data_IF_428388507029
#
_entry.id   IF_428388507029
#
_cell.length_a   1.000
_cell.length_b   1.000
_cell.length_c   1.000
_cell.angle_alpha   90.00
_cell.angle_beta   90.00
_cell.angle_gamma   90.00
#
_symmetry.space_group_name_H-M   'P 1'
#
loop_
_entity.id
_entity.type
_entity.pdbx_description
1 polymer ?
#
# COMPACT_ATOMS: atom_id res chain seq x y z
N UNK A 1 -19.34 -17.72 -56.45
CA UNK A 1 -20.16 -15.98 -56.42
C UNK A 1 -19.85 -15.49 -55.45
N UNK A 2 -19.16 -14.19 -55.58
CA UNK A 2 -19.19 -12.67 -55.07
C UNK A 2 -19.95 -11.81 -55.48
N UNK A 3 -20.58 -10.75 -53.82
CA UNK A 3 -21.49 -10.02 -54.85
C UNK A 3 -21.76 -8.81 -55.50
N UNK A 4 -22.72 -8.71 -56.10
CA UNK A 4 -22.52 -7.37 -57.16
C UNK A 4 -22.37 -6.06 -56.16
N UNK A 5 -21.49 -5.06 -56.78
CA UNK A 5 -21.32 -3.51 -56.70
C UNK A 5 -22.62 -2.60 -57.13
N UNK A 6 -22.69 -1.74 -56.10
CA UNK A 6 -23.59 -0.96 -56.11
C UNK A 6 -22.75 0.70 -56.37
N UNK A 7 -23.47 1.91 -56.73
CA UNK A 7 -22.66 2.83 -57.43
C UNK A 7 -22.59 3.59 -56.51
N UNK A 8 -22.11 4.93 -55.61
CA UNK A 8 -21.31 5.55 -55.29
C UNK A 8 -21.92 7.34 -56.10
N UNK A 9 -23.21 7.62 -55.34
CA UNK A 9 -24.10 8.91 -55.98
C UNK A 9 -22.87 10.27 -55.62
N UNK A 10 -22.12 10.84 -56.42
CA UNK A 10 -21.94 12.24 -55.72
C UNK A 10 -23.30 13.08 -56.02
N UNK A 11 -23.30 14.39 -55.19
CA UNK A 11 -24.05 14.95 -55.10
C UNK A 11 -22.92 16.47 -54.30
N UNK A 12 -23.03 17.95 -55.81
CA UNK A 12 -22.60 19.25 -55.56
C UNK A 12 -23.34 20.25 -55.08
N UNK A 13 -22.33 20.74 -54.04
CA UNK A 13 -22.44 22.41 -54.18
C UNK A 13 -23.69 23.12 -54.57
N UNK A 14 -24.19 23.58 -53.80
CA UNK A 14 -24.52 24.95 -54.62
C UNK A 14 -24.97 25.99 -53.10
N UNK A 15 -23.91 27.42 -53.31
CA UNK A 15 -24.15 28.42 -52.28
C UNK A 15 -25.23 29.29 -52.44
N UNK A 16 -25.78 29.69 -51.78
CA UNK A 16 -26.70 30.81 -51.62
C UNK A 16 -26.47 31.82 -50.75
N UNK A 17 -25.95 33.27 -51.25
CA UNK A 17 -26.10 34.33 -50.44
C UNK A 17 -27.12 35.18 -50.74
N UNK A 18 -27.43 35.90 -49.59
CA UNK A 18 -28.11 36.83 -49.08
C UNK A 18 -29.05 36.75 -48.33
N UNK A 19 -29.18 37.98 -47.52
CA UNK A 19 -29.32 39.41 -47.29
C UNK A 19 -29.40 40.14 -46.37
N UNK A 20 -28.38 41.13 -46.03
CA UNK A 20 -28.63 41.95 -44.42
C UNK A 20 -29.67 42.63 -44.54
N UNK A 21 -30.48 42.95 -43.97
CA UNK A 21 -30.75 44.38 -43.50
C UNK A 21 -31.29 44.78 -42.00
N UNK A 22 -31.17 45.37 -41.32
CA UNK A 22 -30.79 45.72 -40.27
C UNK A 22 -32.46 46.55 -39.37
N UNK A 23 -32.62 46.11 -38.28
CA UNK A 23 -32.97 47.04 -36.89
C UNK A 23 -34.58 47.11 -36.94
N UNK A 24 -35.12 47.26 -35.66
CA UNK A 24 -35.82 47.35 -35.01
C UNK A 24 -37.68 46.87 -35.43
N UNK A 25 -37.47 45.91 -34.44
CA UNK A 25 -38.57 46.75 -33.24
C UNK A 25 -38.78 45.71 -31.78
N UNK A 26 -38.66 46.22 -31.19
CA UNK A 26 -38.52 46.28 -29.26
C UNK A 26 -40.00 45.56 -28.59
N UNK A 27 -39.62 44.06 -28.10
CA UNK A 27 -41.00 43.91 -27.35
C UNK A 27 -41.10 42.56 -26.39
N UNK A 28 -40.40 42.70 -25.12
CA UNK A 28 -41.05 41.62 -24.20
C UNK A 28 -40.49 40.23 -24.00
N UNK A 29 -39.42 40.27 -23.12
CA UNK A 29 -39.31 38.55 -22.25
C UNK A 29 -38.36 39.07 -21.33
N UNK A 30 -38.79 40.00 -20.71
CA UNK A 30 -37.99 40.68 -19.07
C UNK A 30 -38.83 39.66 -17.87
N UNK A 31 -38.92 38.27 -18.14
CA UNK A 31 -39.66 37.94 -16.72
C UNK A 31 -38.75 36.49 -16.41
N UNK A 32 -37.33 36.34 -17.12
CA UNK A 32 -36.75 35.06 -16.81
C UNK A 32 -35.57 35.62 -15.73
N UNK A 33 -35.13 36.38 -16.00
CA UNK A 33 -33.75 37.25 -14.87
C UNK A 33 -33.63 37.19 -13.57
N UNK A 34 -35.24 37.50 -12.73
CA UNK A 34 -35.18 36.96 -11.32
C UNK A 34 -35.21 35.65 -10.71
N UNK A 35 -35.82 35.05 -11.18
CA UNK A 35 -35.85 33.32 -10.64
C UNK A 35 -34.34 32.76 -11.05
N UNK A 36 -33.29 33.19 -12.09
CA UNK A 36 -32.39 32.93 -12.03
C UNK A 36 -31.40 33.17 -10.92
N UNK A 37 -31.75 34.43 -11.19
CA UNK A 37 -30.74 35.11 -10.02
C UNK A 37 -30.93 34.45 -8.56
N UNK A 38 -32.43 34.04 -8.21
CA UNK A 38 -32.39 34.00 -6.67
C UNK A 38 -32.22 32.14 -6.35
N UNK A 39 -31.91 31.40 -7.95
CA UNK A 39 -31.34 29.73 -7.76
C UNK A 39 -30.17 30.06 -7.66
N UNK A 40 -29.57 30.95 -8.39
CA UNK A 40 -27.71 31.32 -8.08
C UNK A 40 -27.72 32.07 -6.57
N UNK A 41 -27.99 32.65 -5.94
CA UNK A 41 -27.94 33.16 -4.53
C UNK A 41 -28.09 32.23 -3.66
N UNK A 42 -29.34 31.29 -3.83
CA UNK A 42 -29.50 29.89 -3.25
C UNK A 42 -28.48 29.00 -3.19
N UNK A 43 -27.94 28.98 -4.36
CA UNK A 43 -26.69 28.03 -4.64
C UNK A 43 -25.70 28.41 -4.42
N UNK A 44 -25.38 29.67 -4.27
CA UNK A 44 -23.71 30.06 -3.67
C UNK A 44 -24.32 30.01 -2.00
N UNK A 45 -25.31 30.44 -1.27
CA UNK A 45 -25.53 29.98 0.38
C UNK A 45 -25.41 28.36 0.43
N UNK A 46 -25.83 27.74 -0.71
CA UNK A 46 -26.47 26.26 -0.22
C UNK A 46 -24.80 25.44 0.08
N UNK A 47 -24.05 26.17 -1.25
CA UNK A 47 -22.52 26.07 -0.82
C UNK A 47 -21.52 26.78 -0.17
N UNK A 48 -22.24 27.54 0.77
CA UNK A 48 -21.30 28.39 1.56
C UNK A 48 -21.64 27.95 3.03
N UNK A 49 -22.66 27.05 2.86
CA UNK A 49 -23.25 25.74 4.10
C UNK A 49 -22.28 25.20 4.61
N UNK A 50 -22.33 24.13 2.84
CA UNK A 50 -21.29 22.83 2.82
C UNK A 50 -19.59 23.59 2.99
N UNK A 51 -19.38 24.30 2.93
CA UNK A 51 -17.76 24.77 2.63
C UNK A 51 -17.48 24.88 4.65
N UNK A 52 -18.24 24.97 5.33
CA UNK A 52 -18.35 25.01 6.46
C UNK A 52 -17.52 23.65 7.01
N UNK A 53 -16.33 24.09 8.20
CA UNK A 53 -15.56 22.94 8.50
C UNK A 53 -16.62 21.82 9.29
N UNK A 54 -17.47 22.51 9.74
CA UNK A 54 -18.51 21.24 10.88
C UNK A 54 -19.34 20.68 10.53
N UNK A 55 -19.47 21.20 9.13
CA UNK A 55 -20.31 20.46 7.81
C UNK A 55 -19.21 19.35 6.78
N UNK A 56 -17.95 19.39 7.14
CA UNK A 56 -16.81 18.77 5.67
C UNK A 56 -17.68 17.08 5.76
N UNK A 57 -18.15 16.69 6.32
CA UNK A 57 -18.71 15.28 6.32
C UNK A 57 -20.41 15.27 5.87
N UNK A 58 -20.70 15.83 5.77
CA UNK A 58 -22.03 15.86 5.18
C UNK A 58 -23.00 16.74 5.88
N UNK A 59 -24.40 17.26 5.10
CA UNK A 59 -25.43 17.32 6.05
C UNK A 59 -26.56 16.65 5.92
N UNK A 60 -27.43 16.66 7.16
CA UNK A 60 -28.59 15.29 7.10
C UNK A 60 -29.29 16.45 6.25
N UNK A 61 -30.26 14.97 5.58
CA UNK A 61 -31.91 15.76 4.40
C UNK A 61 -32.78 16.79 5.66
N UNK A 62 -32.56 16.26 7.18
CA UNK A 62 -33.61 16.62 7.94
C UNK A 62 -33.22 18.06 8.77
N UNK A 63 -31.57 18.38 8.47
CA UNK A 63 -31.14 19.45 8.87
C UNK A 63 -30.95 20.71 7.54
N UNK A 64 -31.06 20.29 6.41
CA UNK A 64 -31.06 21.07 5.42
C UNK A 64 -32.69 21.16 4.97
N UNK A 65 -33.75 20.48 5.69
CA UNK A 65 -35.29 20.73 5.53
C UNK A 65 -35.26 22.19 6.52
N UNK A 66 -34.89 21.92 8.10
CA UNK A 66 -34.69 22.45 8.84
C UNK A 66 -34.16 24.68 8.42
N UNK A 67 -33.19 24.11 7.90
CA UNK A 67 -32.53 25.19 7.62
C UNK A 67 -32.78 26.08 6.43
N UNK A 68 -33.35 25.53 5.22
CA UNK A 68 -34.06 25.74 4.14
C UNK A 68 -35.74 26.02 4.07
N UNK A 69 -36.70 25.46 4.86
CA UNK A 69 -38.00 25.82 5.22
C UNK A 69 -38.85 25.61 3.32
N UNK A 70 -39.38 26.84 3.25
CA UNK A 70 -40.02 27.20 1.92
C UNK A 70 -38.84 26.88 0.50
N UNK A 71 -37.55 27.31 1.22
CA UNK A 71 -36.95 27.40 -0.08
C UNK A 71 -36.62 25.83 -0.52
N UNK A 72 -36.62 24.95 0.40
CA UNK A 72 -36.78 23.90 0.28
C UNK A 72 -36.92 23.41 -1.01
N UNK A 73 -37.56 23.57 -1.72
CA UNK A 73 -38.56 22.95 -2.88
C UNK A 73 -37.40 23.36 -4.11
N UNK A 74 -37.02 24.65 -4.07
CA UNK A 74 -35.73 24.87 -5.01
C UNK A 74 -35.07 24.91 -4.53
N UNK A 75 -34.16 24.37 -3.48
CA UNK A 75 -33.00 23.45 -3.11
C UNK A 75 -32.91 21.82 -3.61
N UNK A 76 -34.16 21.30 -3.94
CA UNK A 76 -33.93 20.29 -4.83
C UNK A 76 -33.20 20.16 -5.73
N UNK A 77 -34.03 21.14 -6.77
CA UNK A 77 -33.65 20.86 -8.09
C UNK A 77 -32.03 21.66 -8.49
N UNK A 78 -31.53 22.21 -7.36
CA UNK A 78 -30.08 22.46 -7.06
C UNK A 78 -29.67 21.57 -6.55
N UNK A 79 -29.51 20.62 -5.36
CA UNK A 79 -28.98 19.19 -5.09
C UNK A 79 -29.31 18.62 -6.64
N UNK A 80 -30.15 18.69 -7.28
CA UNK A 80 -30.13 17.43 -8.96
C UNK A 80 -28.87 17.96 -9.18
N UNK A 81 -29.07 19.38 -9.56
CA UNK A 81 -27.95 19.65 -10.72
C UNK A 81 -27.01 19.88 -9.91
N UNK A 82 -26.26 19.66 -8.83
CA UNK A 82 -25.22 19.84 -8.10
C UNK A 82 -24.47 18.25 -7.75
N UNK A 83 -25.55 17.04 -8.29
CA UNK A 83 -25.50 15.67 -7.92
C UNK A 83 -25.04 15.32 -9.33
N UNK A 84 -25.89 15.66 -10.04
CA UNK A 84 -25.54 15.77 -11.80
C UNK A 84 -24.25 16.56 -12.32
N UNK A 85 -23.58 17.54 -12.03
CA UNK A 85 -22.41 18.13 -12.24
C UNK A 85 -21.11 17.33 -10.93
N UNK A 86 -21.69 16.09 -10.31
CA UNK A 86 -20.46 15.53 -9.66
C UNK A 86 -19.30 16.19 -8.62
N UNK A 87 -20.34 18.26 -8.33
CA UNK A 87 -19.94 18.61 -7.24
C UNK A 87 -20.16 18.17 -5.61
N UNK A 88 -21.46 17.59 -5.95
CA UNK A 88 -22.10 16.89 -4.47
C UNK A 88 -22.53 15.44 -4.56
N UNK A 89 -22.24 15.03 -3.48
CA UNK A 89 -22.42 13.55 -3.39
C UNK A 89 -22.95 13.60 -2.06
N UNK A 90 -24.23 12.12 -1.99
CA UNK A 90 -24.94 11.79 -1.61
C UNK A 90 -24.26 10.68 -0.88
N UNK A 91 -24.36 9.99 0.79
CA UNK A 91 -24.43 9.12 1.55
C UNK A 91 -25.30 8.57 2.21
N UNK A 92 -25.41 7.71 2.02
CA UNK A 92 -26.94 7.21 2.89
C UNK A 92 -26.05 6.40 4.33
N UNK A 93 -26.71 7.25 5.48
CA UNK A 93 -25.94 6.75 6.64
C UNK A 93 -27.24 6.10 7.25
N UNK A 94 -27.15 4.62 7.93
CA UNK A 94 -28.04 4.16 8.77
C UNK A 94 -27.84 4.17 10.14
N UNK A 95 -28.84 5.60 10.62
CA UNK A 95 -28.72 6.31 12.12
C UNK A 95 -29.72 5.61 12.91
N UNK A 96 -29.77 4.57 13.53
CA UNK A 96 -30.76 3.77 14.58
C UNK A 96 -31.91 3.47 13.55
N UNK A 97 -31.78 2.63 12.63
CA UNK A 97 -33.00 2.20 11.57
C UNK A 97 -33.73 3.16 10.77
N UNK A 98 -33.31 4.18 10.88
CA UNK A 98 -33.91 5.67 9.88
C UNK A 98 -32.43 5.54 8.91
N UNK A 99 -32.94 5.49 7.59
CA UNK A 99 -31.87 5.70 6.34
C UNK A 99 -31.85 7.39 6.03
N UNK A 100 -30.79 8.15 6.79
CA UNK A 100 -30.47 9.60 6.47
C UNK A 100 -29.61 9.12 5.44
N UNK A 101 -30.00 10.69 4.61
CA UNK A 101 -29.37 10.71 3.62
C UNK A 101 -28.37 12.33 3.93
N UNK A 102 -27.22 11.81 3.78
CA UNK A 102 -26.14 12.61 4.09
C UNK A 102 -25.84 13.69 3.00
N UNK A 103 -25.79 15.44 2.34
CA UNK A 103 -24.94 15.66 1.31
C UNK A 103 -23.31 16.49 1.53
N UNK A 104 -22.76 16.10 1.09
CA UNK A 104 -21.42 16.51 1.37
C UNK A 104 -20.79 17.21 -0.19
N UNK A 105 -20.08 18.21 0.06
CA UNK A 105 -19.43 19.21 -1.26
C UNK A 105 -18.43 18.50 -1.23
N UNK A 106 -18.02 18.33 -2.44
CA UNK A 106 -17.01 17.35 -3.34
C UNK A 106 -15.71 18.44 -3.81
N UNK A 107 -14.22 18.22 -3.21
CA UNK A 107 -13.41 18.96 -3.35
C UNK A 107 -13.78 19.44 -4.74
N UNK A 108 -13.02 20.04 -5.61
CA UNK A 108 -13.08 20.45 -7.04
C UNK A 108 -12.19 19.51 -7.89
N UNK A 109 -11.58 19.36 -7.25
CA UNK A 109 -10.15 17.81 -7.44
C UNK A 109 -10.82 16.27 -7.70
N UNK A 110 -11.76 16.61 -6.74
CA UNK A 110 -12.83 14.78 -6.59
C UNK A 110 -13.83 15.17 -7.40
N UNK A 111 -14.25 16.36 -7.86
CA UNK A 111 -15.24 16.55 -8.47
C UNK A 111 -14.96 16.27 -10.25
N UNK A 112 -14.02 16.77 -10.60
CA UNK A 112 -13.38 16.54 -11.69
C UNK A 112 -13.02 14.69 -12.06
N UNK A 113 -12.28 13.82 -10.69
CA UNK A 113 -12.13 12.70 -10.74
C UNK A 113 -13.66 11.95 -11.30
N UNK A 114 -14.71 12.39 -10.51
CA UNK A 114 -16.21 11.55 -10.74
C UNK A 114 -16.80 12.10 -12.20
N UNK A 115 -16.29 13.33 -12.46
CA UNK A 115 -16.90 14.20 -13.67
C UNK A 115 -16.86 12.92 -15.05
N UNK A 116 -18.26 12.65 -15.40
CA UNK A 116 -18.52 12.07 -16.39
C UNK A 116 -18.74 10.16 -16.53
N UNK A 117 -18.33 9.80 -15.09
CA UNK A 117 -18.32 8.37 -14.60
C UNK A 117 -19.95 8.18 -14.00
N UNK A 118 -20.45 7.04 -14.96
CA UNK A 118 -21.69 6.03 -14.40
C UNK A 118 -21.51 6.17 -12.99
N UNK A 119 -23.37 5.86 -12.21
CA UNK A 119 -23.67 5.55 -11.15
C UNK A 119 -22.61 4.20 -10.43
N UNK A 120 -22.84 3.47 -11.44
CA UNK A 120 -22.17 2.10 -10.54
C UNK A 120 -20.47 2.44 -10.62
N UNK A 121 -19.76 3.06 -11.54
CA UNK A 121 -18.49 3.48 -11.34
C UNK A 121 -18.05 4.39 -10.27
N UNK A 122 -19.69 5.55 -9.90
CA UNK A 122 -19.04 6.37 -8.82
C UNK A 122 -19.12 5.41 -7.37
N UNK A 123 -20.30 4.40 -7.38
CA UNK A 123 -20.12 3.89 -6.37
C UNK A 123 -19.10 2.87 -5.77
N UNK A 124 -18.53 2.30 -6.98
CA UNK A 124 -17.35 1.36 -6.75
C UNK A 124 -15.97 2.09 -6.37
N UNK A 125 -15.41 3.50 -7.21
CA UNK A 125 -14.83 4.39 -6.64
C UNK A 125 -14.94 4.43 -4.94
N UNK A 126 -15.82 4.97 -4.46
CA UNK A 126 -16.37 5.23 -3.05
C UNK A 126 -15.73 3.95 -2.18
N UNK A 127 -16.16 2.84 -2.47
CA UNK A 127 -16.28 1.71 -2.09
C UNK A 127 -14.57 1.54 -1.97
N UNK A 128 -13.44 1.53 -2.77
CA UNK A 128 -11.85 1.55 -2.86
C UNK A 128 -11.50 2.85 -2.78
N UNK A 129 -11.96 3.80 -2.26
CA UNK A 129 -11.98 5.16 -1.63
C UNK A 129 -11.58 4.68 -0.14
N UNK A 130 -12.55 4.07 0.44
CA UNK A 130 -12.98 4.15 2.34
C UNK A 130 -11.56 2.61 2.68
N UNK A 131 -11.55 1.89 1.47
CA UNK A 131 -10.47 0.84 1.86
C UNK A 131 -8.99 1.42 2.17
N UNK A 132 -8.90 2.65 1.40
CA UNK A 132 -7.44 3.59 1.90
C UNK A 132 -5.81 2.50 1.05
N UNK A 133 -5.18 2.28 1.94
CA UNK A 133 -4.07 2.15 1.85
C UNK A 133 -3.98 -0.11 1.63
N UNK A 134 -4.94 -0.11 2.49
CA UNK A 134 -4.96 -1.81 2.39
C UNK A 134 -5.25 -2.68 1.28
N UNK A 135 -5.93 -1.60 0.74
CA UNK A 135 -7.23 -2.04 -0.87
C UNK A 135 -8.00 -2.98 -0.15
N UNK A 136 -9.11 -3.23 -1.52
CA UNK A 136 -10.11 -4.48 -1.29
C UNK A 136 -10.26 -5.21 -2.33
N UNK A 137 -10.61 -6.29 -1.58
CA UNK A 137 -10.76 -7.47 -2.58
C UNK A 137 -11.66 -7.35 -3.23
N UNK A 138 -11.44 -7.95 -4.88
CA UNK A 138 -12.92 -8.13 -6.33
C UNK A 138 -14.22 -8.58 -5.54
N UNK A 139 -14.13 -9.90 -4.59
CA UNK A 139 -15.42 -9.91 -4.31
C UNK A 139 -15.87 -9.63 -3.06
N UNK A 140 -15.04 -9.45 -2.14
CA UNK A 140 -15.85 -8.08 -1.30
C UNK A 140 -16.76 -6.70 -2.11
N UNK A 141 -15.31 -6.37 -2.95
CA UNK A 141 -16.67 -4.85 -4.13
C UNK A 141 -17.87 -5.14 -4.60
N UNK A 142 -17.94 -6.59 -5.04
CA UNK A 142 -19.50 -7.11 -5.47
C UNK A 142 -19.70 -7.73 -4.48
N UNK A 143 -19.70 -7.78 -3.22
CA UNK A 143 -20.32 -7.99 -2.43
C UNK A 143 -20.89 -6.87 -1.24
N UNK A 144 -20.55 -5.35 -1.68
CA UNK A 144 -21.09 -4.37 -0.95
C UNK A 144 -21.54 -3.56 -2.07
N UNK A 145 -21.47 -3.96 -3.29
CA UNK A 145 -21.87 -2.78 -4.62
C UNK A 145 -22.81 -3.62 -4.99
N UNK A 146 -23.20 -4.81 -4.85
CA UNK A 146 -24.21 -5.82 -5.65
C UNK A 146 -24.24 -5.94 -7.21
N UNK A 147 -23.21 -5.29 -7.63
CA UNK A 147 -23.31 -5.48 -8.91
C UNK A 147 -22.73 -6.84 -9.85
N UNK A 148 -23.08 -6.76 -11.08
CA UNK A 148 -23.29 -7.99 -11.78
C UNK A 148 -22.02 -8.29 -12.26
N UNK A 149 -20.83 -9.60 -12.59
CA UNK A 149 -19.51 -9.46 -12.66
C UNK A 149 -19.10 -9.00 -13.75
N UNK A 150 -20.58 -9.07 -14.61
CA UNK A 150 -19.91 -8.39 -16.39
C UNK A 150 -19.90 -7.13 -16.40
N UNK A 151 -20.72 -6.53 -15.68
CA UNK A 151 -20.65 -5.15 -15.45
C UNK A 151 -19.54 -4.59 -14.62
N UNK A 152 -18.91 -5.05 -13.71
CA UNK A 152 -17.98 -4.88 -12.56
C UNK A 152 -16.74 -4.90 -13.59
N UNK A 153 -16.73 -5.77 -13.75
CA UNK A 153 -15.71 -6.14 -14.92
C UNK A 153 -15.39 -4.37 -16.25
N UNK A 154 -16.21 -4.22 -16.51
CA UNK A 154 -16.37 -2.73 -17.04
C UNK A 154 -15.84 -1.81 -16.72
N UNK A 155 -16.38 -1.37 -15.47
CA UNK A 155 -16.10 -0.80 -14.16
C UNK A 155 -14.75 -0.58 -14.16
N UNK A 156 -14.42 -1.39 -13.84
CA UNK A 156 -12.78 -1.56 -12.93
C UNK A 156 -11.61 -1.03 -14.97
N UNK A 157 -12.02 -2.02 -15.57
CA UNK A 157 -11.67 -1.12 -16.90
C UNK A 157 -11.51 0.41 -16.75
N UNK A 158 -12.90 0.63 -17.39
CA UNK A 158 -12.94 2.15 -16.97
C UNK A 158 -12.63 3.22 -16.13
N UNK A 159 -12.20 2.78 -14.90
CA UNK A 159 -11.68 3.63 -13.55
C UNK A 159 -10.15 3.18 -13.72
N UNK A 160 -9.84 2.15 -14.35
CA UNK A 160 -8.34 1.69 -14.81
C UNK A 160 -7.57 2.56 -15.74
N UNK A 161 -8.22 2.80 -16.76
CA UNK A 161 -7.65 3.45 -17.57
C UNK A 161 -8.08 5.10 -17.78
N UNK A 162 -8.91 5.92 -16.57
CA UNK A 162 -8.73 7.03 -16.31
C UNK A 162 -7.80 6.93 -15.17
N UNK A 163 -7.12 5.91 -14.64
CA UNK A 163 -5.73 6.19 -13.43
C UNK A 163 -6.85 6.42 -12.68
N UNK A 164 -7.77 6.43 -11.98
CA UNK A 164 -8.44 6.47 -10.94
C UNK A 164 -7.75 5.33 -9.30
N UNK A 165 -7.88 3.98 -10.42
CA UNK A 165 -7.75 2.64 -9.37
C UNK A 165 -6.66 2.20 -10.05
N UNK A 166 -5.89 1.42 -9.34
CA UNK A 166 -4.86 0.29 -9.40
C UNK A 166 -4.75 -0.55 -9.18
N UNK A 167 -4.74 -1.56 -9.98
CA UNK A 167 -4.44 -3.23 -9.12
C UNK A 167 -3.58 -3.59 -8.51
N UNK A 168 -3.42 -4.17 -7.66
CA UNK A 168 -2.46 -4.60 -6.48
C UNK A 168 -2.44 -5.96 -5.87
N UNK A 169 -1.24 -6.58 -5.52
CA UNK A 169 -1.17 -8.07 -5.19
C UNK A 169 -0.77 -7.77 -3.88
N UNK A 170 -0.96 -8.78 -2.99
CA UNK A 170 -0.78 -8.61 -1.33
C UNK A 170 0.36 -9.75 -1.43
N UNK A 171 1.53 -9.71 -0.67
CA UNK A 171 2.15 -11.12 -0.67
C UNK A 171 1.48 -12.19 0.61
N UNK A 172 0.66 -11.54 1.25
CA UNK A 172 -0.36 -12.55 2.02
C UNK A 172 -0.91 -13.85 1.64
N UNK A 173 -1.69 -12.89 0.63
CA UNK A 173 -2.76 -13.36 -0.86
C UNK A 173 -2.13 -13.22 -2.21
N UNK A 174 -1.88 -13.74 -2.78
CA UNK A 174 -1.10 -13.85 -3.86
C UNK A 174 -2.01 -13.88 -4.88
N UNK A 175 -3.49 -14.75 -4.73
CA UNK A 175 -4.36 -15.43 -5.86
C UNK A 175 -5.26 -14.22 -5.79
N UNK A 176 -5.45 -13.75 -4.68
CA UNK A 176 -6.30 -12.33 -4.65
C UNK A 176 -5.90 -11.00 -5.59
N UNK A 177 -7.07 -10.41 -6.53
CA UNK A 177 -7.19 -9.61 -7.15
C UNK A 177 -7.58 -8.34 -5.97
N UNK A 178 -6.61 -7.18 -5.57
CA UNK A 178 -6.76 -6.24 -4.90
C UNK A 178 -6.95 -5.15 -5.43
N UNK A 179 -7.81 -4.12 -5.32
CA UNK A 179 -7.73 -2.94 -6.37
C UNK A 179 -7.36 -1.32 -4.79
N UNK A 180 -6.80 -0.47 -5.29
CA UNK A 180 -7.02 1.30 -4.32
C UNK A 180 -6.67 1.54 -5.43
N UNK A 181 -6.52 3.01 -4.92
CA UNK A 181 -6.68 4.20 -5.43
C UNK A 181 -5.43 4.41 -6.25
N UNK A 182 -5.31 5.16 -7.01
CA UNK A 182 -4.09 5.36 -7.64
C UNK A 182 -2.57 6.07 -7.18
N UNK A 183 -3.39 6.99 -6.33
CA UNK A 183 -2.28 7.80 -6.01
C UNK A 183 -1.47 7.15 -4.66
N UNK A 184 -2.35 6.51 -4.01
CA UNK A 184 -1.64 6.05 -2.77
C UNK A 184 -0.76 5.07 -2.55
N UNK A 185 0.02 4.84 -1.82
CA UNK A 185 1.17 3.54 -1.93
C UNK A 185 0.47 2.30 -1.02
N UNK A 186 0.62 1.30 -1.58
CA UNK A 186 0.00 -0.24 -0.28
C UNK A 186 0.89 -0.13 0.67
N UNK A 187 0.26 -0.27 2.22
CA UNK A 187 0.52 -0.70 3.51
C UNK A 187 2.11 -1.46 3.32
N UNK A 188 2.62 -1.40 4.18
CA UNK A 188 3.66 -2.43 4.42
C UNK A 188 3.23 -3.65 4.32
N UNK A 189 2.15 -3.92 5.24
CA UNK A 189 1.67 -5.10 5.20
C UNK A 189 0.93 -5.79 3.91
N UNK A 190 0.76 -5.05 3.15
CA UNK A 190 0.55 -5.63 1.62
C UNK A 190 1.72 -6.26 1.07
N UNK A 191 2.60 -5.02 1.14
CA UNK A 191 4.23 -5.49 0.49
C UNK A 191 5.05 -6.27 0.66
N UNK A 192 4.64 -6.38 2.47
CA UNK A 192 5.40 -7.33 3.01
C UNK A 192 6.98 -6.98 3.10
N UNK A 193 7.09 -5.99 3.30
CA UNK A 193 8.44 -4.80 3.95
C UNK A 193 9.58 -4.99 2.70
N UNK A 194 10.99 -4.65 3.24
CA UNK A 194 11.70 -4.94 2.53
C UNK A 194 12.74 -6.19 1.52
N UNK A 195 11.90 -6.99 2.63
CA UNK A 195 12.30 -8.49 2.20
C UNK A 195 11.26 -8.87 0.93
N UNK A 196 10.88 -8.00 0.21
CA UNK A 196 10.06 -8.86 -0.59
C UNK A 196 10.23 -7.36 -2.29
N UNK A 197 10.55 -8.75 -2.98
CA UNK A 197 10.61 -7.87 -4.25
C UNK A 197 9.77 -8.00 -5.67
N UNK A 198 8.82 -7.06 -6.02
CA UNK A 198 7.95 -7.67 -7.25
C UNK A 198 6.42 -8.56 -6.64
N UNK A 199 6.39 -8.45 -4.95
CA UNK A 199 5.50 -9.20 -4.15
C UNK A 199 5.79 -10.90 -4.13
N UNK A 200 7.36 -11.21 -4.60
CA UNK A 200 7.87 -12.27 -4.30
C UNK A 200 8.93 -11.73 -2.99
N UNK A 201 9.31 -13.12 -2.57
CA UNK A 201 10.04 -13.10 -1.56
C UNK A 201 11.87 -13.26 -2.19
N UNK A 202 12.36 -12.44 -1.51
CA UNK A 202 13.68 -11.94 -2.06
C UNK A 202 15.06 -12.87 -0.94
N UNK A 203 15.12 -14.33 -1.58
CA UNK A 203 15.96 -14.71 -0.80
C UNK A 203 17.00 -14.86 -1.05
N UNK A 204 17.71 -13.77 -2.46
CA UNK A 204 19.21 -13.73 -2.95
C UNK A 204 19.53 -12.28 -2.03
N UNK A 205 18.62 -11.37 -2.16
CA UNK A 205 19.33 -10.15 -1.32
C UNK A 205 19.55 -10.14 0.55
N UNK A 206 17.83 -11.34 0.75
CA UNK A 206 18.72 -11.61 2.05
C UNK A 206 19.81 -12.24 2.72
N UNK A 207 20.21 -13.39 1.76
CA UNK A 207 21.51 -14.53 1.60
C UNK A 207 22.53 -13.40 1.88
N UNK A 208 22.37 -12.36 0.56
CA UNK A 208 23.87 -11.30 0.97
C UNK A 208 23.72 -10.61 2.16
N UNK A 209 22.73 -9.84 2.67
CA UNK A 209 22.88 -9.29 3.55
C UNK A 209 23.42 -10.05 5.26
N UNK A 210 22.88 -11.08 5.39
CA UNK A 210 23.33 -12.04 6.35
C UNK A 210 24.77 -12.86 6.21
N UNK A 211 25.40 -12.24 4.95
CA UNK A 211 26.99 -12.75 4.77
C UNK A 211 27.34 -11.87 5.08
N UNK A 212 26.67 -10.93 4.39
CA UNK A 212 27.36 -9.36 5.12
C UNK A 212 27.68 -8.64 6.93
N UNK A 213 26.70 -8.97 7.36
CA UNK A 213 26.37 -9.36 8.64
C UNK A 213 27.70 -9.84 9.40
N UNK A 214 27.50 -11.10 8.62
CA UNK A 214 28.77 -12.49 9.40
C UNK A 214 29.94 -11.91 9.40
N UNK A 215 29.74 -10.85 7.82
CA UNK A 215 31.51 -10.08 7.41
C UNK A 215 32.02 -9.40 8.91
N UNK A 216 30.91 -9.04 8.81
CA UNK A 216 31.05 -7.44 9.95
C UNK A 216 30.92 -8.12 11.21
N UNK A 217 30.31 -9.04 11.96
CA UNK A 217 30.45 -9.59 13.03
C UNK A 217 32.31 -9.82 13.09
N UNK A 218 32.78 -10.97 12.48
CA UNK A 218 33.76 -11.74 12.71
C UNK A 218 34.70 -10.62 12.19
N UNK A 219 34.75 -9.77 11.24
CA UNK A 219 36.25 -8.55 11.00
C UNK A 219 35.97 -7.75 12.42
N UNK A 220 34.85 -7.19 12.98
CA UNK A 220 35.07 -6.59 14.52
C UNK A 220 35.40 -7.29 15.67
N UNK A 221 34.84 -8.47 15.58
CA UNK A 221 35.68 -9.62 16.77
C UNK A 221 36.67 -10.08 16.18
N UNK A 222 37.75 -9.95 15.56
CA UNK A 222 38.83 -10.32 14.76
C UNK A 222 39.13 -11.83 15.03
N UNK A 223 37.82 -12.28 14.43
CA UNK A 223 37.59 -13.84 13.90
C UNK A 223 36.31 -14.81 14.59
N UNK A 224 36.59 -16.11 14.17
CA UNK A 224 35.44 -16.74 15.45
C UNK A 224 35.78 -17.35 16.74
N UNK A 225 35.03 -16.68 17.41
CA UNK A 225 35.06 -17.12 18.59
C UNK A 225 35.83 -16.05 19.48
N UNK A 226 36.37 -15.65 18.99
CA UNK A 226 37.13 -14.45 19.14
C UNK A 226 36.31 -12.99 19.73
N UNK A 227 36.89 -12.22 20.65
CA UNK A 227 36.49 -10.81 21.07
C UNK A 227 35.21 -10.68 21.82
N UNK A 228 34.66 -9.44 22.23
CA UNK A 228 33.97 -8.85 23.29
C UNK A 228 32.56 -8.67 22.78
N UNK A 229 32.40 -9.31 21.55
CA UNK A 229 30.68 -9.22 20.76
C UNK A 229 30.62 -7.68 20.24
N UNK A 230 29.29 -7.94 19.53
CA UNK A 230 29.20 -6.44 18.22
C UNK A 230 27.62 -6.23 19.12
N UNK A 231 27.69 -5.19 19.35
CA UNK A 231 26.21 -4.71 19.50
C UNK A 231 25.20 -4.60 18.12
N UNK A 232 24.23 -4.68 18.13
CA UNK A 232 23.10 -4.42 17.18
C UNK A 232 23.52 -3.15 16.44
N UNK A 233 23.01 -1.91 17.31
CA UNK A 233 23.53 -0.97 16.77
C UNK A 233 24.96 -0.80 15.38
N UNK A 234 25.81 -1.42 16.28
CA UNK A 234 26.92 -1.32 15.61
C UNK A 234 27.12 -1.94 14.20
N UNK A 235 26.23 -3.12 14.28
CA UNK A 235 26.14 -3.45 12.85
C UNK A 235 25.23 -2.91 11.87
N UNK A 236 23.98 -2.45 12.62
CA UNK A 236 22.97 -1.65 11.40
C UNK A 236 23.88 -0.15 11.56
N UNK A 237 24.95 0.28 12.25
CA UNK A 237 25.89 1.80 11.43
C UNK A 237 27.13 1.40 10.67
N UNK A 238 27.57 0.25 10.79
CA UNK A 238 28.01 -0.47 9.41
C UNK A 238 27.39 -1.09 8.36
N UNK A 239 25.81 -1.39 8.11
CA UNK A 239 25.70 -1.54 7.10
C UNK A 239 24.68 -0.74 5.88
N UNK A 240 24.81 0.73 7.39
CA UNK A 240 24.45 2.05 6.42
C UNK A 240 25.44 2.88 6.14
N UNK A 241 27.01 2.75 6.70
CA UNK A 241 28.33 3.45 6.30
C UNK A 241 28.69 2.63 4.65
N UNK A 242 28.47 1.03 4.71
CA UNK A 242 28.59 0.75 3.67
C UNK A 242 28.01 0.54 2.50
N UNK A 243 26.68 1.62 2.66
CA UNK A 243 25.50 1.55 1.63
C UNK A 243 25.35 0.31 1.12
N UNK A 244 25.17 -1.04 1.76
CA UNK A 244 24.97 -2.52 1.53
C UNK A 244 23.43 -2.45 0.84
N UNK A 245 22.24 -2.17 1.29
CA UNK A 245 21.47 -1.81 0.59
C UNK A 245 20.62 -0.43 -0.14
N UNK A 246 19.94 -0.78 -1.09
CA UNK A 246 19.34 0.37 -2.06
C UNK A 246 17.66 0.88 -1.14
N UNK A 247 17.33 0.28 -0.64
CA UNK A 247 15.99 -0.03 0.81
C UNK A 247 17.09 0.40 2.26
N UNK A 248 16.48 1.32 2.61
CA UNK A 248 16.86 1.48 3.93
C UNK A 248 16.50 0.65 5.18
N UNK A 249 16.88 -0.27 5.69
CA UNK A 249 16.85 -1.37 6.73
C UNK A 249 16.56 -0.41 8.22
N UNK A 250 15.48 -0.30 8.98
CA UNK A 250 15.38 -0.19 10.03
C UNK A 250 16.09 -1.18 11.00
N UNK A 251 16.37 -0.90 12.37
CA UNK A 251 16.78 -1.60 13.80
C UNK A 251 16.27 -2.95 13.72
N UNK A 252 14.81 -2.90 13.61
CA UNK A 252 14.00 -4.11 13.72
C UNK A 252 14.62 -5.08 12.77
N UNK A 253 14.51 -5.05 11.49
CA UNK A 253 14.76 -5.49 10.36
C UNK A 253 16.00 -6.24 10.31
N UNK A 254 17.20 -5.46 10.92
CA UNK A 254 18.52 -6.04 11.13
C UNK A 254 18.59 -7.06 12.57
N UNK A 255 17.75 -6.68 12.85
CA UNK A 255 17.55 -7.73 14.57
C UNK A 255 16.95 -9.10 13.89
N UNK A 256 16.26 -8.69 13.06
CA UNK A 256 15.44 -10.32 12.27
C UNK A 256 16.89 -10.89 11.25
N UNK A 257 17.54 -10.74 10.82
CA UNK A 257 18.77 -10.62 10.21
C UNK A 257 19.78 -11.77 11.08
N UNK A 258 19.84 -10.79 11.87
CA UNK A 258 20.66 -11.13 13.39
C UNK A 258 20.28 -12.83 13.85
N UNK A 259 18.74 -12.56 14.14
CA UNK A 259 18.19 -13.50 14.70
C UNK A 259 18.24 -14.63 13.42
N UNK A 260 18.12 -14.80 12.89
CA UNK A 260 18.25 -15.99 11.47
C UNK A 260 19.72 -16.47 11.27
N UNK A 261 20.92 -15.78 11.78
CA UNK A 261 22.05 -16.04 11.83
C UNK A 261 22.52 -16.41 12.87
N UNK A 262 21.85 -16.11 14.30
CA UNK A 262 21.95 -16.52 15.56
C UNK A 262 21.52 -17.93 15.59
N UNK A 263 20.25 -18.45 14.62
CA UNK A 263 19.33 -19.55 14.66
C UNK A 263 20.63 -20.66 14.13
N UNK A 264 20.76 -20.48 13.11
CA UNK A 264 21.62 -21.13 12.55
C UNK A 264 22.89 -21.24 12.98
N UNK A 265 23.22 -20.98 14.22
CA UNK A 265 24.30 -21.54 14.89
C UNK A 265 25.65 -20.02 14.26
N UNK A 266 25.93 -19.41 13.13
CA UNK A 266 26.57 -18.84 13.18
C UNK A 266 26.93 -18.01 13.66
N UNK A 267 26.28 -17.39 14.81
CA UNK A 267 26.34 -16.30 15.72
C UNK A 267 26.07 -16.68 17.14
N UNK A 268 26.86 -16.15 17.65
CA UNK A 268 26.13 -16.57 19.39
C UNK A 268 26.10 -14.94 19.91
N UNK A 269 24.98 -14.94 21.47
CA UNK A 269 25.07 -14.22 22.27
C UNK A 269 26.23 -14.72 23.18
N UNK A 270 27.14 -13.67 23.30
CA UNK A 270 28.36 -13.69 24.29
C UNK A 270 27.93 -13.20 25.70
N UNK A 271 27.05 -12.25 26.06
CA UNK A 271 26.71 -11.23 26.75
C UNK A 271 25.84 -9.96 26.54
N UNK A 272 25.63 -9.53 27.47
CA UNK A 272 25.06 -7.86 27.24
C UNK A 272 25.98 -6.88 27.81
N UNK A 273 25.67 -5.59 26.96
CA UNK A 273 26.83 -4.47 27.59
C UNK A 273 25.67 -3.96 29.26
N UNK A 274 26.42 -3.06 29.66
CA UNK A 274 25.79 -2.83 30.85
C UNK A 274 24.23 -1.57 30.94
N UNK A 275 23.96 -1.34 29.22
CA UNK A 275 22.71 -0.46 29.11
C UNK A 275 21.90 -1.82 28.58
N UNK A 276 22.21 -3.19 28.69
CA UNK A 276 21.50 -3.66 28.38
C UNK A 276 21.29 -4.75 26.71
N UNK A 277 22.13 -3.82 26.11
CA UNK A 277 22.23 -4.74 24.73
C UNK A 277 23.04 -5.94 24.49
N UNK A 278 22.60 -6.70 23.61
CA UNK A 278 22.88 -7.77 23.78
C UNK A 278 24.32 -7.33 22.69
N UNK A 279 25.35 -8.44 22.66
CA UNK A 279 26.66 -8.84 22.41
C UNK A 279 26.80 -10.02 21.59
N UNK A 280 26.99 -9.71 20.26
CA UNK A 280 27.02 -11.19 19.42
C UNK A 280 28.34 -10.98 18.87
N UNK A 281 28.56 -12.56 18.84
CA UNK A 281 30.05 -13.24 18.68
C UNK A 281 29.77 -13.88 17.28
N UNK A 282 30.92 -14.53 16.51
CA UNK A 282 30.84 -15.33 15.34
C UNK A 282 30.61 -16.49 16.13
N UNK A 283 29.47 -17.03 15.79
CA UNK A 283 29.84 -18.25 16.69
C UNK A 283 31.43 -19.29 15.93
N UNK A 284 31.93 -20.32 16.93
CA UNK A 284 32.90 -21.27 16.42
C UNK A 284 32.36 -22.52 16.26
N UNK A 285 32.77 -22.78 14.77
CA UNK A 285 32.37 -24.79 14.66
C UNK A 285 33.00 -25.13 15.44
N UNK A 286 32.25 -25.98 15.78
CA UNK A 286 32.64 -27.22 16.89
C UNK A 286 33.33 -28.21 15.69
N UNK A 287 33.93 -28.23 15.03
CA UNK A 287 34.44 -29.58 14.30
C UNK A 287 34.85 -30.90 15.08
N UNK A 288 33.65 -32.01 15.33
CA UNK A 288 34.20 -33.48 16.17
C UNK A 288 34.73 -33.97 15.29
N UNK A 289 35.83 -33.48 14.54
CA UNK A 289 36.53 -34.59 13.93
C UNK A 289 38.19 -34.36 14.03
N UNK A 290 38.32 -34.96 15.63
CA UNK A 290 39.63 -35.28 16.22
C UNK A 290 40.57 -35.94 15.00
N UNK A 291 41.66 -35.36 14.88
CA UNK A 291 42.43 -36.15 14.16
C UNK A 291 42.76 -37.92 14.24
N UNK A 292 42.52 -37.86 15.36
CA UNK A 292 42.56 -39.69 15.72
C UNK A 292 41.45 -40.14 15.06
N UNK A 293 41.51 -41.50 14.73
CA UNK A 293 40.18 -42.72 14.08
C UNK A 293 39.59 -43.16 15.73
N UNK A 294 38.63 -44.03 15.73
CA UNK A 294 37.59 -44.29 16.88
C UNK A 294 38.62 -45.86 17.34
N UNK A 295 39.58 -46.00 16.52
CA UNK A 295 40.54 -47.51 16.81
C UNK A 295 41.72 -46.86 17.74
N UNK A 296 42.15 -45.76 17.77
CA UNK A 296 43.46 -45.34 18.53
C UNK A 296 43.20 -45.23 19.89
N UNK A 297 42.14 -45.15 20.15
CA UNK A 297 41.70 -45.47 21.77
C UNK A 297 42.08 -46.32 22.36
N UNK A 298 41.86 -47.71 21.30
CA UNK A 298 42.19 -49.15 21.70
C UNK A 298 44.00 -49.32 21.93
N UNK A 299 44.48 -47.91 21.48
CA UNK A 299 46.47 -48.10 21.91
C UNK A 299 45.81 -47.91 23.21
N UNK A 300 47.26 -49.09 23.92
CA UNK A 300 47.05 -49.08 25.48
C UNK A 300 47.82 -47.50 26.00
N UNK A 301 49.01 -46.88 25.02
CA UNK A 301 49.22 -45.44 25.34
C UNK A 301 48.19 -44.10 25.13
N UNK A 302 46.83 -44.53 24.37
CA UNK A 302 46.33 -43.38 24.19
C UNK A 302 45.90 -42.35 25.61
N UNK A 303 45.55 -42.80 26.36
CA UNK A 303 45.69 -42.31 27.82
C UNK A 303 46.38 -41.09 27.60
N UNK A 304 47.84 -41.43 27.57
CA UNK A 304 48.95 -40.49 27.47
C UNK A 304 49.28 -39.15 26.54
N UNK A 305 48.01 -38.98 25.48
CA UNK A 305 48.10 -38.71 23.72
C UNK A 305 47.31 -37.48 24.09
N UNK A 306 47.89 -36.21 23.90
CA UNK A 306 47.08 -34.63 23.90
C UNK A 306 46.06 -34.78 22.51
N UNK A 307 45.11 -34.75 22.47
CA UNK A 307 44.23 -34.59 21.93
C UNK A 307 43.90 -33.40 21.01
N UNK A 308 44.31 -33.13 19.78
CA UNK A 308 43.94 -31.71 19.09
C UNK A 308 42.66 -31.94 18.41
N UNK A 309 42.21 -30.71 18.62
CA UNK A 309 41.00 -30.38 17.89
C UNK A 309 40.96 -29.64 16.62
N UNK A 310 40.51 -29.92 15.29
CA UNK A 310 40.97 -28.91 14.66
C UNK A 310 40.63 -27.41 14.69
N UNK A 311 39.97 -27.11 16.14
CA UNK A 311 39.20 -25.78 16.83
C UNK A 311 40.73 -25.44 17.17
N UNK A 312 41.79 -26.01 17.42
CA UNK A 312 43.10 -25.98 18.15
C UNK A 312 42.97 -25.53 19.86
N UNK A 313 41.33 -26.46 20.01
CA UNK A 313 41.34 -27.32 21.42
C UNK A 313 42.26 -28.15 21.92
N UNK A 314 42.93 -28.00 22.80
CA UNK A 314 43.78 -29.45 23.33
C UNK A 314 43.54 -29.69 24.68
N UNK A 315 43.26 -31.17 24.44
CA UNK A 315 43.07 -31.69 25.69
C UNK A 315 43.88 -32.51 25.60
N UNK A 316 44.67 -32.10 27.38
CA UNK A 316 45.94 -32.57 27.94
C UNK A 316 46.25 -34.30 28.01
N UNK A 317 47.41 -34.65 28.16
CA UNK A 317 47.22 -36.20 28.06
C UNK A 317 46.98 -36.05 29.92
N UNK A 318 45.87 -37.07 30.43
CA UNK A 318 46.10 -37.92 31.58
C UNK A 318 47.52 -37.96 32.14
N UNK A 319 47.89 -37.15 33.32
CA UNK A 319 48.93 -37.81 34.03
C UNK A 319 48.19 -39.15 35.10
N UNK A 320 48.94 -40.24 35.29
CA UNK A 320 48.86 -41.17 35.82
C UNK A 320 48.61 -40.75 37.33
N UNK A 321 47.56 -40.92 37.74
CA UNK A 321 47.25 -40.73 39.38
C UNK A 321 47.55 -42.68 39.84
N UNK A 322 48.91 -42.26 40.03
CA UNK A 322 49.26 -43.78 41.24
C UNK A 322 48.81 -43.10 42.52
N UNK A 323 47.48 -44.01 42.48
CA UNK A 323 47.03 -44.65 43.77
C UNK A 323 47.92 -45.26 44.50
N UNK A 324 48.70 -44.72 46.05
CA UNK A 324 49.78 -45.47 46.53
C UNK A 324 48.61 -46.31 47.66
#
# INVERSE_FOLDING_TARGET
>A
MPPIKRPIITASTSATKRRRTDAADSAISSSGNNSDEELSLLQSRFISLLSLPEHKKGISNSDLKSHFHDDYTKLVSIINELTRSSKLTMSKVNTNGVNEVFFSLLTEEEATKLEGLDAHSKMVYRVIESSGDKGIWTVDIRAQTNIPQGTLTKVFKQLETRRLIKPIKAVTAKTKKLYMLYDLQPAKEITGGPWYTEYEFDHEFIAELRNFILMCVRRMNGGYGTGNGVTLKQISDKMTQANVSRVKLTLDEVQQLVQTLAFDYLIEQRGVTEEGEALFVAARRVTTMSEFGWWDVLDPDFHFRAVRFEDGVVLTPHEPHHHS
#
